data_IF_270749640438
#
_entry.id   IF_270749640438
#
_cell.length_a   1.000
_cell.length_b   1.000
_cell.length_c   1.000
_cell.angle_alpha   90.00
_cell.angle_beta   90.00
_cell.angle_gamma   90.00
#
_symmetry.space_group_name_H-M   'P 1'
#
loop_
_entity.id
_entity.type
_entity.pdbx_description
1 polymer ?
#
# COMPACT_ATOMS: atom_id res chain seq x y z
N UNK A 1 10.61 15.17 4.44
CA UNK A 1 10.15 16.01 3.59
C UNK A 1 9.18 15.20 3.10
N UNK A 2 7.92 16.00 2.64
CA UNK A 2 6.96 15.09 1.46
C UNK A 2 7.40 15.06 0.06
N UNK A 3 8.19 13.85 -0.64
CA UNK A 3 8.48 13.63 -1.89
C UNK A 3 6.90 14.13 -2.57
N UNK A 4 7.09 14.59 -3.36
CA UNK A 4 6.22 15.24 -4.53
C UNK A 4 5.66 13.96 -5.03
N UNK A 5 4.09 13.60 -5.47
CA UNK A 5 3.45 12.46 -6.02
C UNK A 5 3.92 12.17 -7.39
N UNK A 6 4.49 10.83 -7.26
CA UNK A 6 5.26 10.73 -8.45
C UNK A 6 3.86 9.87 -9.33
N UNK A 7 3.18 10.46 -11.07
CA UNK A 7 2.67 10.07 -11.40
C UNK A 7 2.84 8.37 -12.25
N UNK A 8 2.46 7.50 -12.08
CA UNK A 8 2.45 5.99 -12.79
C UNK A 8 1.85 6.74 -14.28
N UNK A 9 3.16 6.09 -15.21
CA UNK A 9 2.68 6.77 -16.97
C UNK A 9 2.18 5.57 -17.37
N UNK A 10 3.01 4.61 -17.22
CA UNK A 10 2.87 3.52 -17.79
C UNK A 10 3.33 1.74 -17.21
N UNK A 11 2.35 0.71 -17.22
CA UNK A 11 2.49 -0.17 -16.42
C UNK A 11 3.48 -1.64 -17.37
N UNK A 12 3.95 -2.47 -17.02
CA UNK A 12 4.29 -3.49 -17.89
C UNK A 12 3.48 -4.34 -18.60
N UNK A 13 3.64 -4.38 -19.63
CA UNK A 13 2.49 -5.30 -20.07
C UNK A 13 0.80 -4.59 -20.24
N UNK A 14 0.54 -3.59 -19.82
CA UNK A 14 -0.55 -3.29 -19.54
C UNK A 14 -0.90 -1.73 -21.10
N UNK A 15 0.21 -0.86 -20.52
CA UNK A 15 0.35 0.64 -20.76
C UNK A 15 -0.23 1.55 -19.80
N UNK A 16 -1.03 2.43 -20.28
CA UNK A 16 -1.14 3.41 -19.42
C UNK A 16 -2.12 2.98 -18.82
N UNK A 17 -2.51 3.40 -17.28
CA UNK A 17 -3.18 3.09 -16.31
C UNK A 17 -4.43 3.53 -16.70
N UNK A 18 -5.71 2.87 -16.13
CA UNK A 18 -6.93 3.37 -16.68
C UNK A 18 -7.71 4.69 -16.05
N UNK A 19 -7.51 4.47 -14.80
CA UNK A 19 -6.94 5.97 -13.95
C UNK A 19 -5.43 6.71 -14.07
N UNK A 20 -5.96 8.09 -13.34
CA UNK A 20 -4.77 8.61 -12.77
C UNK A 20 -4.38 7.63 -11.73
N UNK A 21 -2.81 7.49 -11.73
CA UNK A 21 -2.39 6.68 -10.90
C UNK A 21 -0.87 6.91 -10.11
N UNK A 22 -1.05 7.22 -8.79
CA UNK A 22 -0.02 8.17 -8.09
C UNK A 22 0.81 6.94 -7.26
N UNK A 23 2.56 6.87 -7.02
CA UNK A 23 3.10 6.25 -5.94
C UNK A 23 3.78 7.47 -5.17
N UNK A 24 4.69 6.45 -3.93
CA UNK A 24 5.52 7.52 -3.44
C UNK A 24 6.01 7.01 -2.28
N UNK A 25 6.76 7.44 -1.33
CA UNK A 25 7.64 7.27 -0.46
C UNK A 25 6.98 8.36 0.81
N UNK A 26 6.56 7.87 2.35
CA UNK A 26 6.80 8.87 3.14
C UNK A 26 7.71 8.09 4.73
N UNK A 27 8.50 9.17 4.76
CA UNK A 27 9.49 9.09 5.79
C UNK A 27 8.30 9.02 6.58
N UNK A 28 8.58 7.94 7.72
CA UNK A 28 7.77 7.55 9.32
C UNK A 28 7.89 7.28 10.45
N UNK A 29 9.52 7.42 10.32
CA UNK A 29 10.26 7.53 11.73
C UNK A 29 12.16 7.78 10.96
N UNK A 30 12.76 9.11 11.31
CA UNK A 30 13.85 9.91 11.18
C UNK A 30 15.44 9.38 11.80
N UNK A 31 14.75 8.23 12.81
CA UNK A 31 15.98 8.16 13.17
C UNK A 31 16.71 6.74 13.03
N UNK A 32 15.23 5.69 12.32
CA UNK A 32 15.88 4.55 11.38
C UNK A 32 15.67 4.49 10.36
N UNK A 33 15.40 5.89 9.64
CA UNK A 33 15.15 6.63 8.24
C UNK A 33 14.29 5.46 7.60
N UNK A 34 13.19 5.02 8.51
CA UNK A 34 11.87 3.98 7.65
C UNK A 34 11.09 5.06 6.89
N UNK A 35 10.52 4.04 5.91
CA UNK A 35 9.81 5.12 4.62
C UNK A 35 8.98 3.53 4.31
N UNK A 36 7.31 3.97 4.37
CA UNK A 36 6.55 3.62 3.94
C UNK A 36 6.34 3.97 2.60
N UNK A 37 5.97 2.96 1.75
CA UNK A 37 5.41 2.58 0.39
C UNK A 37 3.64 3.21 0.49
N UNK A 38 3.51 4.25 -0.60
CA UNK A 38 1.83 4.23 -1.00
C UNK A 38 1.49 4.22 -2.35
N UNK A 39 0.41 3.63 -2.75
CA UNK A 39 -0.33 3.52 -4.14
C UNK A 39 -1.03 3.91 -4.25
N UNK A 40 -1.83 5.79 -5.14
CA UNK A 40 -3.09 5.82 -5.23
C UNK A 40 -3.85 5.41 -6.25
N UNK A 41 -4.48 4.98 -6.38
CA UNK A 41 -5.75 5.00 -7.85
C UNK A 41 -6.54 6.40 -7.58
N UNK A 42 -6.81 6.95 -8.23
CA UNK A 42 -8.21 7.91 -8.30
C UNK A 42 -9.01 7.05 -8.88
N UNK A 43 -10.39 8.02 -8.52
CA UNK A 43 -11.31 7.30 -8.66
C UNK A 43 -11.72 7.70 -10.57
N UNK A 44 -12.72 6.72 -11.10
CA UNK A 44 -13.29 6.60 -12.59
C UNK A 44 -14.02 7.83 -12.65
N UNK A 45 -15.01 7.80 -11.60
CA UNK A 45 -15.64 9.47 -12.04
C UNK A 45 -14.63 10.48 -11.72
N UNK A 46 -15.59 11.18 -10.93
CA UNK A 46 -14.37 13.19 -10.63
C UNK A 46 -13.53 12.34 -9.12
N UNK A 47 -11.97 12.69 -9.25
CA UNK A 47 -11.45 12.41 -8.17
C UNK A 47 -11.79 13.20 -6.52
N UNK A 48 -11.57 15.02 -7.12
CA UNK A 48 -11.70 15.78 -6.05
C UNK A 48 -12.90 15.74 -5.42
N UNK A 49 -13.82 14.94 -5.65
CA UNK A 49 -15.23 14.81 -4.82
C UNK A 49 -15.26 13.31 -4.29
N UNK A 50 -14.43 12.09 -5.10
CA UNK A 50 -14.88 11.33 -4.75
C UNK A 50 -14.16 10.71 -3.06
N UNK A 51 -14.73 10.03 -2.39
CA UNK A 51 -14.03 9.63 -0.52
C UNK A 51 -12.69 8.66 -0.97
N UNK A 52 -12.01 8.89 -0.12
CA UNK A 52 -11.05 8.31 -0.33
C UNK A 52 -10.86 7.11 0.72
N UNK A 53 -10.53 6.27 0.28
CA UNK A 53 -10.55 4.47 0.79
C UNK A 53 -8.91 4.38 1.01
N UNK A 54 -9.03 4.50 2.49
CA UNK A 54 -7.43 3.44 2.80
C UNK A 54 -7.37 2.17 2.93
N UNK A 55 -6.97 1.11 2.08
CA UNK A 55 -6.83 0.09 2.00
C UNK A 55 -5.17 -0.72 2.66
N UNK A 56 -5.21 -1.89 3.84
CA UNK A 56 -4.68 -2.30 4.20
C UNK A 56 -4.56 -3.78 3.91
N UNK A 57 -3.98 -4.45 3.78
CA UNK A 57 -3.68 -6.02 3.65
C UNK A 57 -3.24 -6.22 5.40
N UNK A 58 -3.99 -7.74 5.89
CA UNK A 58 -3.38 -8.32 7.38
C UNK A 58 -2.10 -8.51 7.11
N UNK A 59 -2.00 -9.90 8.35
CA UNK A 59 -1.10 -10.81 8.57
C UNK A 59 -0.85 -10.65 9.82
N UNK A 60 0.56 -10.18 10.41
CA UNK A 60 1.06 -9.17 9.95
C UNK A 60 1.94 -9.22 8.67
N UNK A 61 2.38 -8.63 8.45
CA UNK A 61 3.27 -9.06 6.59
C UNK A 61 3.32 -8.61 5.08
N UNK A 62 2.12 -9.07 5.31
CA UNK A 62 1.43 -9.18 4.17
C UNK A 62 1.01 -7.77 3.37
N UNK A 63 1.63 -7.30 2.03
CA UNK A 63 1.61 -6.50 1.13
C UNK A 63 0.41 -6.36 1.11
N UNK A 64 0.39 -4.96 0.78
CA UNK A 64 -1.23 -4.05 0.03
C UNK A 64 -1.43 -4.58 -1.38
N UNK A 65 -0.53 -4.54 -1.96
CA UNK A 65 -0.45 -4.85 -3.60
C UNK A 65 -1.04 -6.24 -3.72
N UNK A 66 -1.49 -7.31 -2.91
CA UNK A 66 -2.12 -8.52 -2.79
C UNK A 66 -3.86 -7.48 -3.19
N UNK A 67 -4.37 -6.32 -2.12
CA UNK A 67 -5.17 -5.73 -2.62
C UNK A 67 -5.56 -4.98 -3.79
N UNK A 68 -4.33 -4.51 -4.57
CA UNK A 68 -4.32 -3.41 -5.87
C UNK A 68 -3.94 -4.49 -6.79
N UNK A 69 -4.01 -5.64 -6.48
CA UNK A 69 -3.77 -6.47 -7.81
C UNK A 69 -4.04 -7.67 -7.99
N UNK A 70 -5.24 -8.50 -6.65
CA UNK A 70 -5.52 -9.00 -6.70
C UNK A 70 -6.73 -9.36 -5.80
N UNK A 71 -7.37 -7.79 -5.11
CA UNK A 71 -8.72 -7.91 -4.72
C UNK A 71 -9.74 -7.12 -5.51
N UNK A 72 -9.60 -5.87 -4.62
CA UNK A 72 -10.15 -4.82 -5.55
C UNK A 72 -9.66 -3.46 -6.22
N UNK A 73 -8.50 -3.72 -6.73
CA UNK A 73 -7.67 -2.76 -7.55
C UNK A 73 -8.30 -2.70 -8.67
N UNK A 74 -7.62 -1.91 -9.47
CA UNK A 74 -8.06 -1.30 -10.67
C UNK A 74 -8.07 -2.07 -12.00
N UNK A 75 -7.18 -3.31 -11.66
CA UNK A 75 -6.16 -4.15 -12.41
C UNK A 75 -6.21 -5.53 -11.24
N UNK A 76 -5.76 -6.69 -12.27
CA UNK A 76 -6.04 -8.06 -11.47
C UNK A 76 -4.67 -8.45 -12.30
N UNK A 77 -3.83 -9.72 -11.64
CA UNK A 77 -2.78 -10.57 -12.00
C UNK A 77 -3.43 -11.41 -12.78
N UNK A 78 -3.58 -11.76 -14.14
CA UNK A 78 -4.51 -13.54 -14.54
C UNK A 78 -3.24 -14.33 -14.21
N UNK A 79 -3.78 -15.35 -14.66
CA UNK A 79 -2.80 -17.23 -14.53
C UNK A 79 -1.74 -16.64 -15.34
N UNK A 80 -1.46 -16.12 -16.14
CA UNK A 80 -0.50 -16.13 -17.27
C UNK A 80 0.51 -14.91 -16.31
N UNK A 81 0.21 -14.18 -15.71
CA UNK A 81 1.09 -12.96 -15.47
C UNK A 81 0.86 -11.46 -15.75
N UNK A 82 -0.34 -11.31 -16.59
CA UNK A 82 -0.73 -10.38 -17.43
C UNK A 82 -1.74 -9.37 -16.62
N UNK A 83 -1.41 -8.42 -16.16
CA UNK A 83 -2.95 -7.44 -16.14
C UNK A 83 -3.89 -7.30 -16.67
N UNK A 84 -4.50 -7.34 -16.10
CA UNK A 84 -6.24 -7.09 -16.66
C UNK A 84 -6.80 -6.53 -16.25
N UNK A 85 -8.01 -5.54 -16.60
CA UNK A 85 -9.11 -4.86 -16.02
C UNK A 85 -9.55 -5.54 -14.92
N UNK A 86 -10.18 -4.78 -13.79
CA UNK A 86 -11.19 -5.70 -13.00
C UNK A 86 -12.10 -4.84 -12.95
N UNK A 87 -13.58 -5.53 -13.83
CA UNK A 87 -14.85 -4.85 -13.69
C UNK A 87 -15.27 -4.59 -12.25
N UNK A 88 -15.24 -5.27 -11.06
CA UNK A 88 -15.27 -5.12 -10.11
C UNK A 88 -14.83 -4.41 -8.83
N UNK A 89 -13.84 -3.22 -9.25
CA UNK A 89 -12.67 -2.33 -8.55
C UNK A 89 -13.56 -1.72 -7.83
N UNK A 90 -12.74 -1.26 -6.50
CA UNK A 90 -13.41 0.00 -5.44
C UNK A 90 -13.14 1.09 -6.45
N UNK A 91 -12.34 1.15 -7.54
CA UNK A 91 -11.80 3.04 -7.67
C UNK A 91 -12.83 2.99 -8.63
N UNK A 92 -14.41 2.31 -9.07
CA UNK A 92 -15.84 2.98 -9.43
C UNK A 92 -16.15 3.86 -8.84
N UNK A 93 -15.59 3.67 -7.16
CA UNK A 93 -17.10 4.92 -6.53
C UNK A 93 -16.08 5.71 -5.18
N UNK A 94 -14.73 5.19 -5.41
CA UNK A 94 -13.67 6.06 -4.74
C UNK A 94 -11.62 6.06 -4.97
N UNK A 95 -11.53 7.22 -4.19
CA UNK A 95 -9.43 6.79 -4.15
C UNK A 95 -9.38 5.60 -3.26
N UNK A 96 -8.55 5.41 -4.34
CA UNK A 96 -7.82 4.31 -3.51
C UNK A 96 -6.62 4.16 -2.87
N UNK A 97 -6.03 3.99 -1.32
CA UNK A 97 -4.85 4.27 -1.23
C UNK A 97 -4.26 3.12 -0.82
N UNK A 98 -3.28 2.56 -1.26
CA UNK A 98 -3.24 1.31 -0.96
C UNK A 98 -1.77 1.39 0.04
N UNK A 99 -1.48 1.35 1.61
CA UNK A 99 0.13 1.14 1.99
C UNK A 99 0.53 -0.02 2.67
N UNK A 100 1.70 -0.22 2.04
CA UNK A 100 2.63 -0.75 2.65
C UNK A 100 2.84 -0.70 4.44
N UNK A 101 1.98 -1.36 5.07
CA UNK A 101 2.31 -1.00 6.66
C UNK A 101 3.48 -1.59 7.15
N UNK A 102 4.56 -0.73 7.51
CA UNK A 102 5.56 -1.19 8.35
C UNK A 102 6.91 -1.78 7.31
N UNK A 103 8.19 -1.32 7.91
CA UNK A 103 9.44 -0.90 6.85
C UNK A 103 9.75 -2.61 7.15
N UNK A 104 10.45 -2.80 5.24
CA UNK A 104 10.57 -4.17 5.35
C UNK A 104 9.45 -5.07 4.77
N UNK A 105 8.06 -4.54 4.44
CA UNK A 105 6.72 -5.03 4.15
C UNK A 105 6.81 -4.30 2.68
N UNK A 106 6.95 -5.19 1.23
CA UNK A 106 6.53 -4.74 0.06
C UNK A 106 7.81 -3.74 -0.67
N UNK A 107 7.55 -2.58 -0.95
CA UNK A 107 8.32 -1.38 -1.31
C UNK A 107 9.24 -0.42 -0.37
N UNK A 108 8.76 -0.65 1.05
CA UNK A 108 8.62 -0.20 2.33
C UNK A 108 10.02 -0.90 2.72
N UNK A 109 10.79 0.22 3.37
CA UNK A 109 12.57 0.09 3.37
C UNK A 109 12.67 0.83 4.90
N UNK A 110 14.08 0.93 5.85
CA UNK A 110 14.20 1.34 6.82
C UNK A 110 16.04 1.42 6.04
N UNK A 111 16.52 2.67 6.16
CA UNK A 111 17.61 2.92 5.68
C UNK A 111 19.29 2.95 7.02
N UNK A 112 19.11 2.52 8.13
CA UNK A 112 19.37 3.20 9.07
C UNK A 112 20.14 1.63 9.88
N UNK A 113 20.23 0.50 8.94
CA UNK A 113 20.63 -1.14 9.63
C UNK A 113 22.21 -1.16 8.84
N UNK A 114 23.32 -1.19 9.58
CA UNK A 114 24.51 -1.42 9.08
C UNK A 114 24.79 -3.06 9.38
N UNK A 115 23.84 -3.92 8.95
CA UNK A 115 23.79 -5.56 8.30
C UNK A 115 22.31 -5.88 8.20
N UNK A 116 22.66 -6.34 6.75
CA UNK A 116 21.11 -6.90 6.29
C UNK A 116 20.70 -7.72 6.96
N UNK A 117 21.03 -8.04 8.20
CA UNK A 117 20.01 -8.77 9.14
C UNK A 117 19.76 -8.66 10.66
N UNK A 118 19.76 -6.65 10.58
CA UNK A 118 18.83 -6.23 11.75
C UNK A 118 17.54 -5.92 10.88
N UNK A 119 16.74 -7.10 10.72
CA UNK A 119 15.00 -6.41 10.48
C UNK A 119 15.10 -5.20 10.73
N UNK A 120 13.95 -4.45 9.92
CA UNK A 120 13.08 -3.53 10.55
C UNK A 120 12.49 -3.90 11.24
N UNK A 121 12.67 -5.01 12.47
CA UNK A 121 12.23 -5.53 13.86
C UNK A 121 11.27 -4.08 14.28
N UNK A 122 9.94 -3.91 13.77
CA UNK A 122 9.33 -3.32 15.01
C UNK A 122 9.49 -4.53 15.88
N UNK A 123 10.87 -3.23 17.41
CA UNK A 123 11.11 -3.97 18.30
C UNK A 123 9.66 -3.94 18.74
N UNK A 124 8.54 -5.26 19.58
CA UNK A 124 7.62 -5.32 19.88
C UNK A 124 7.78 -5.28 21.37
N UNK A 125 9.15 -4.53 21.97
CA UNK A 125 9.28 -4.44 23.20
C UNK A 125 9.24 -2.95 23.27
N UNK A 126 8.60 -1.97 22.51
CA UNK A 126 8.48 -0.73 22.90
C UNK A 126 6.73 -0.94 22.31
N UNK A 127 5.98 -1.65 22.19
CA UNK A 127 4.74 -2.11 22.05
C UNK A 127 3.49 -2.53 23.31
N UNK A 128 4.31 -1.96 24.58
CA UNK A 128 3.22 -2.27 25.82
C UNK A 128 1.76 -2.12 25.74
N UNK A 129 1.47 -2.87 26.17
CA UNK A 129 0.42 -4.27 25.33
C UNK A 129 -0.58 -3.32 24.27
N UNK A 130 -0.56 -3.47 23.41
CA UNK A 130 -1.74 -4.02 21.90
C UNK A 130 -1.86 -5.27 22.62
N UNK A 131 -2.52 -5.64 23.58
CA UNK A 131 -3.68 -6.31 24.48
C UNK A 131 -4.70 -6.44 23.38
N UNK A 132 -4.95 -7.39 22.60
CA UNK A 132 -6.14 -7.56 22.11
C UNK A 132 -7.08 -7.53 23.31
N UNK A 133 -7.72 -6.90 24.04
CA UNK A 133 -8.24 -6.61 25.56
C UNK A 133 -9.94 -7.19 24.50
N UNK A 134 -10.04 -8.63 24.35
CA UNK A 134 -11.01 -8.93 24.82
C UNK A 134 -12.13 -8.67 23.88
N UNK A 135 -11.63 -9.71 22.75
CA UNK A 135 -12.93 -10.07 22.41
C UNK A 135 -13.75 -11.17 23.13
N UNK A 136 -14.87 -10.39 24.47
CA UNK A 136 -15.58 -10.88 24.73
C UNK A 136 -17.09 -10.57 24.48
N UNK A 137 -17.63 -11.45 24.10
CA UNK A 137 -18.96 -11.62 23.04
C UNK A 137 -19.89 -10.87 24.39
N UNK A 138 -20.86 -9.82 23.97
CA UNK A 138 -22.38 -9.71 24.44
C UNK A 138 -22.68 -8.71 23.55
#
# INVERSE_FOLDING_TARGET
>A
QTTARQPVTSLPGYGAPPTRHFTGFIEVDPATKSHLFWYLVEATGDPSVAPLVWWMNGGPGASSFAGLLGENGPLILNGSGYLVDNPYSWHSQANMLYVEFGPGIGYSYCANSSSVSTECTQDRSDCSPCAASDASVA
#
